data_IF_171947270874
#
_entry.id   IF_171947270874
#
_cell.length_a   1.000
_cell.length_b   1.000
_cell.length_c   1.000
_cell.angle_alpha   90.00
_cell.angle_beta   90.00
_cell.angle_gamma   90.00
#
_symmetry.space_group_name_H-M   'P 1'
#
loop_
_entity.id
_entity.type
_entity.pdbx_description
1 polymer ?
#
# COMPACT_ATOMS: atom_id res chain seq x y z
N UNK A 1 -18.19 -14.45 10.32
CA UNK A 1 -18.82 -12.73 9.91
C UNK A 1 -20.01 -12.74 8.85
N UNK A 2 -20.75 -11.81 8.73
CA UNK A 2 -22.09 -11.83 8.11
C UNK A 2 -21.77 -11.11 6.89
N UNK A 3 -21.69 -12.34 5.56
CA UNK A 3 -21.55 -11.29 4.08
C UNK A 3 -21.01 -12.78 3.46
N UNK A 4 -19.93 -12.13 2.33
CA UNK A 4 -19.35 -13.68 1.72
C UNK A 4 -18.20 -13.31 1.88
N UNK A 5 -17.41 -14.38 2.29
CA UNK A 5 -16.13 -14.19 2.60
C UNK A 5 -15.36 -15.07 2.12
N UNK A 6 -14.59 -14.22 1.34
CA UNK A 6 -13.08 -14.64 -0.07
C UNK A 6 -11.47 -14.95 0.98
N UNK A 7 -10.91 -16.17 0.62
CA UNK A 7 -9.84 -15.86 0.67
C UNK A 7 -9.36 -15.99 -0.47
N UNK A 8 -7.77 -15.06 -0.50
CA UNK A 8 -7.02 -15.14 -1.75
C UNK A 8 -5.43 -15.27 -1.28
N UNK A 9 -4.71 -16.43 -1.79
CA UNK A 9 -3.88 -16.86 -1.38
C UNK A 9 -2.86 -16.96 -2.51
N UNK A 10 -1.25 -16.40 -2.31
CA UNK A 10 -0.15 -16.16 -3.40
C UNK A 10 0.39 -16.93 -3.19
N UNK A 11 0.74 -18.37 -4.21
CA UNK A 11 1.26 -19.86 -3.97
C UNK A 11 2.35 -18.99 -4.69
N UNK A 12 3.83 -19.66 -4.76
CA UNK A 12 5.04 -19.34 -5.85
C UNK A 12 4.60 -19.46 -7.31
N UNK A 13 3.64 -20.30 -7.74
CA UNK A 13 3.21 -20.53 -9.13
C UNK A 13 2.04 -20.01 -9.35
N UNK A 14 1.18 -19.90 -8.34
CA UNK A 14 -0.55 -19.72 -9.02
C UNK A 14 -1.08 -18.96 -7.72
N UNK A 15 -1.94 -17.71 -8.39
CA UNK A 15 -3.27 -17.81 -6.88
C UNK A 15 -4.23 -18.50 -6.61
N UNK A 16 -4.63 -18.50 -5.75
CA UNK A 16 -5.78 -19.45 -5.16
C UNK A 16 -6.63 -18.89 -4.69
N UNK A 17 -7.86 -18.74 -4.90
CA UNK A 17 -9.12 -17.89 -4.39
C UNK A 17 -10.21 -19.01 -3.82
N UNK A 18 -10.40 -19.12 -2.42
CA UNK A 18 -11.84 -19.85 -2.31
C UNK A 18 -12.87 -18.79 -1.26
N UNK A 19 -14.00 -18.64 -2.13
CA UNK A 19 -15.21 -18.24 -1.26
C UNK A 19 -15.91 -19.05 -1.03
N UNK A 20 -16.51 -18.71 -0.10
CA UNK A 20 -17.58 -19.33 1.16
C UNK A 20 -19.28 -18.65 0.68
N UNK A 21 -19.58 -19.15 0.13
CA UNK A 21 -21.17 -18.91 -0.03
C UNK A 21 -21.98 -19.09 0.85
N UNK A 22 -23.14 -17.88 1.13
CA UNK A 22 -24.13 -18.04 1.94
C UNK A 22 -25.03 -19.53 1.91
N UNK A 23 -24.74 -20.12 1.19
CA UNK A 23 -25.48 -21.58 1.07
C UNK A 23 -24.64 -22.71 1.75
N UNK A 24 -23.94 -22.03 2.25
CA UNK A 24 -22.80 -23.32 2.75
C UNK A 24 -21.65 -24.17 1.49
N UNK A 25 -21.49 -23.22 0.79
CA UNK A 25 -20.83 -24.13 -0.53
C UNK A 25 -19.79 -23.50 -0.44
N UNK A 26 -18.86 -23.85 -1.50
CA UNK A 26 -17.51 -23.53 -1.54
C UNK A 26 -17.23 -23.30 -2.86
N UNK A 27 -16.65 -22.14 -3.63
CA UNK A 27 -16.37 -21.96 -4.74
C UNK A 27 -14.65 -21.96 -4.57
N UNK A 28 -14.12 -22.48 -6.14
CA UNK A 28 -12.19 -22.03 -5.51
C UNK A 28 -12.18 -21.75 -7.43
N UNK A 29 -11.28 -20.60 -7.46
CA UNK A 29 -10.80 -20.23 -8.50
C UNK A 29 -9.41 -20.48 -8.43
N UNK A 30 -8.44 -20.37 -9.73
CA UNK A 30 -7.06 -20.27 -9.72
C UNK A 30 -6.78 -19.33 -11.08
N UNK A 31 -5.76 -18.45 -10.90
CA UNK A 31 -5.29 -17.77 -11.31
C UNK A 31 -3.42 -17.71 -11.80
N UNK A 32 -3.20 -18.42 -13.57
CA UNK A 32 -1.64 -17.71 -13.25
C UNK A 32 -1.26 -16.29 -12.86
N UNK A 33 0.45 -16.54 -12.55
CA UNK A 33 0.98 -15.20 -12.43
C UNK A 33 1.22 -14.91 -14.31
N UNK A 34 0.62 -13.38 -14.49
CA UNK A 34 1.16 -12.39 -15.58
C UNK A 34 0.95 -11.55 -15.38
N UNK A 35 1.19 -10.18 -16.35
CA UNK A 35 1.43 -8.78 -16.05
C UNK A 35 -0.45 -8.54 -15.76
N UNK A 36 -1.15 -9.32 -16.11
CA UNK A 36 -2.59 -9.01 -16.56
C UNK A 36 -3.44 -9.20 -14.69
N UNK A 37 -2.65 -10.59 -14.36
CA UNK A 37 -3.49 -11.12 -13.21
C UNK A 37 -4.38 -10.29 -12.04
N UNK A 38 -3.81 -9.15 -11.98
CA UNK A 38 -4.13 -8.23 -10.44
C UNK A 38 -5.60 -7.80 -11.19
N UNK A 39 -5.92 -7.19 -12.33
CA UNK A 39 -6.79 -6.75 -13.13
C UNK A 39 -7.92 -8.16 -13.61
N UNK A 40 -7.55 -9.02 -13.86
CA UNK A 40 -8.16 -10.56 -14.03
C UNK A 40 -8.82 -10.92 -12.35
N UNK A 41 -8.05 -10.79 -11.08
CA UNK A 41 -8.73 -11.14 -10.32
C UNK A 41 -9.57 -10.22 -9.64
N UNK A 42 -9.63 -8.90 -9.62
CA UNK A 42 -10.32 -7.71 -9.91
C UNK A 42 -11.66 -7.26 -10.48
N UNK A 43 -11.53 -7.82 -11.97
CA UNK A 43 -12.63 -8.32 -12.84
C UNK A 43 -13.51 -9.24 -12.26
N UNK A 44 -12.87 -10.17 -12.08
CA UNK A 44 -13.73 -11.68 -11.45
C UNK A 44 -14.31 -11.55 -9.87
N UNK A 45 -13.79 -10.44 -8.82
CA UNK A 45 -14.25 -10.04 -7.92
C UNK A 45 -15.86 -8.94 -8.15
N UNK A 46 -15.80 -8.50 -8.91
CA UNK A 46 -16.66 -7.37 -9.82
C UNK A 46 -18.46 -8.26 -9.53
N UNK A 47 -18.30 -9.72 -9.56
CA UNK A 47 -19.17 -10.71 -9.09
C UNK A 47 -19.83 -10.40 -8.03
N UNK A 48 -18.98 -10.14 -6.72
CA UNK A 48 -19.12 -10.02 -5.29
C UNK A 48 -19.92 -8.87 -4.81
N UNK A 49 -20.83 -8.68 -4.42
CA UNK A 49 -21.13 -6.97 -3.57
C UNK A 49 -19.96 -6.16 -2.71
N UNK A 50 -19.69 -5.14 -2.83
CA UNK A 50 -18.32 -4.94 -2.36
C UNK A 50 -18.83 -4.81 -0.64
N UNK A 51 -19.76 -3.68 -0.29
CA UNK A 51 -20.20 -3.24 1.43
C UNK A 51 -20.36 -5.03 1.85
N UNK A 52 -20.81 -5.96 1.33
CA UNK A 52 -20.83 -7.44 1.97
C UNK A 52 -19.82 -8.50 2.07
N UNK A 53 -18.52 -8.34 1.32
CA UNK A 53 -17.82 -8.93 0.99
C UNK A 53 -16.70 -8.66 1.55
N UNK A 54 -16.26 -10.12 2.42
CA UNK A 54 -15.10 -9.86 3.02
C UNK A 54 -14.15 -10.82 2.50
N UNK A 55 -12.64 -10.05 2.47
CA UNK A 55 -11.57 -10.46 1.29
C UNK A 55 -10.64 -10.56 2.37
N UNK A 56 -9.45 -11.92 2.71
CA UNK A 56 -8.75 -12.16 3.50
C UNK A 56 -7.72 -12.64 2.51
N UNK A 57 -6.13 -11.78 2.63
CA UNK A 57 -4.94 -11.87 1.89
C UNK A 57 -3.86 -11.87 3.35
N UNK A 58 -2.95 -12.96 2.60
CA UNK A 58 -1.91 -13.15 3.22
C UNK A 58 -1.09 -11.82 3.08
N UNK A 59 -0.04 -11.33 3.77
CA UNK A 59 0.94 -10.56 3.85
C UNK A 59 2.16 -10.78 2.57
N UNK A 60 1.99 -9.85 1.32
CA UNK A 60 3.06 -10.12 0.25
C UNK A 60 2.23 -8.92 -0.53
N UNK A 61 4.08 -9.03 -1.54
CA UNK A 61 4.17 -7.71 -2.02
C UNK A 61 3.22 -7.11 -3.28
N UNK A 62 2.32 -8.26 -3.38
CA UNK A 62 1.87 -8.37 -4.81
C UNK A 62 0.10 -8.04 -3.89
N UNK A 63 0.09 -8.57 -2.46
CA UNK A 63 -1.41 -8.99 -2.32
C UNK A 63 -1.90 -7.31 -2.01
N UNK A 64 -0.43 -6.67 -1.53
CA UNK A 64 -0.62 -5.66 -0.63
C UNK A 64 -1.09 -4.40 -1.77
N UNK A 65 -0.70 -4.54 -3.12
CA UNK A 65 -1.51 -3.25 -4.43
C UNK A 65 -2.44 -3.96 -4.60
N UNK A 66 -3.20 -5.12 -4.44
CA UNK A 66 -4.47 -5.30 -4.42
C UNK A 66 -5.43 -5.18 -3.22
N UNK A 67 -4.79 -5.26 -2.10
CA UNK A 67 -5.41 -4.63 -0.65
C UNK A 67 -5.78 -3.47 -0.93
N UNK A 68 -4.68 -2.42 -1.30
CA UNK A 68 -5.54 -1.17 -1.72
C UNK A 68 -6.16 -0.96 -2.24
N UNK A 69 -6.57 -1.53 -3.69
CA UNK A 69 -7.53 -1.09 -4.44
C UNK A 69 -9.00 -2.38 -4.08
N UNK A 70 -8.97 -3.14 -3.61
CA UNK A 70 -10.01 -3.55 -3.08
C UNK A 70 -10.49 -2.46 -2.23
N UNK A 71 -9.96 -2.13 -0.91
CA UNK A 71 -10.44 -1.21 0.06
C UNK A 71 -11.14 -0.04 -0.75
N UNK A 72 -10.77 0.79 -1.78
CA UNK A 72 -11.08 2.09 -2.01
C UNK A 72 -12.04 1.47 -2.92
N UNK A 73 -12.44 0.63 -3.42
CA UNK A 73 -13.46 -0.08 -4.07
C UNK A 73 -14.64 -0.52 -3.14
N UNK A 74 -14.42 -0.59 -2.20
CA UNK A 74 -15.57 -0.61 -0.93
C UNK A 74 -16.48 -1.98 -0.30
N UNK A 75 -14.81 -3.01 -0.74
CA UNK A 75 -14.48 -4.50 -0.11
C UNK A 75 -13.90 -4.15 1.18
N UNK A 76 -14.23 -5.11 2.86
CA UNK A 76 -13.82 -5.27 3.68
C UNK A 76 -12.40 -6.21 3.75
N UNK A 77 -11.79 -5.35 3.54
CA UNK A 77 -10.16 -6.06 3.38
C UNK A 77 -9.24 -6.50 4.42
N UNK A 78 -8.94 -7.89 4.69
CA UNK A 78 -8.54 -8.16 6.33
C UNK A 78 -6.72 -8.63 5.63
N UNK A 79 -5.97 -8.09 6.01
CA UNK A 79 -4.51 -8.88 5.67
C UNK A 79 -3.79 -9.37 6.88
N UNK A 80 -3.58 -10.69 6.61
CA UNK A 80 -3.10 -11.57 8.07
C UNK A 80 -1.58 -11.95 7.43
N UNK A 81 -0.76 -11.88 8.91
CA UNK A 81 0.85 -12.40 8.58
C UNK A 81 0.77 -14.19 8.73
N UNK A 82 1.93 -14.22 7.86
CA UNK A 82 1.85 -16.36 7.46
C UNK A 82 2.42 -16.42 9.70
N UNK A 83 2.59 -15.60 10.15
CA UNK A 83 3.01 -16.04 11.60
C UNK A 83 1.76 -15.97 12.22
N UNK A 84 0.84 -14.94 11.96
CA UNK A 84 -0.26 -15.16 12.71
C UNK A 84 -1.50 -16.49 12.50
N UNK A 85 -0.97 -17.00 11.52
CA UNK A 85 -1.94 -17.62 10.67
C UNK A 85 -1.38 -19.14 11.32
N UNK A 86 0.26 -19.49 11.40
CA UNK A 86 0.32 -20.22 12.40
C UNK A 86 0.63 -20.50 13.61
N UNK A 87 0.90 -18.93 14.50
CA UNK A 87 0.39 -19.55 15.96
C UNK A 87 -0.99 -19.53 16.32
N UNK A 88 -1.83 -19.45 15.51
CA UNK A 88 -3.51 -19.61 15.34
C UNK A 88 -3.38 -21.38 15.33
N UNK A 89 -2.80 -22.07 14.65
CA UNK A 89 -2.55 -23.24 14.10
C UNK A 89 -2.65 -24.12 15.11
N UNK A 90 -1.49 -23.42 15.75
CA UNK A 90 -0.37 -24.57 16.92
C UNK A 90 -1.38 -24.31 18.18
N UNK A 91 -2.21 -23.42 18.42
CA UNK A 91 -3.17 -23.33 19.32
C UNK A 91 -4.58 -24.08 19.12
N UNK A 92 -5.27 -23.78 18.10
CA UNK A 92 -6.54 -24.27 18.09
C UNK A 92 -6.32 -25.21 16.36
N UNK A 93 -5.73 -26.09 16.53
CA UNK A 93 -5.54 -27.15 15.36
C UNK A 93 -6.82 -27.62 15.20
N UNK A 94 -7.21 -27.64 13.84
CA UNK A 94 -8.63 -28.50 13.28
C UNK A 94 -8.45 -29.72 13.45
N UNK A 95 -10.06 -30.40 14.19
CA UNK A 95 -9.65 -32.09 13.59
C UNK A 95 -9.53 -32.73 12.59
N UNK A 96 -9.88 -32.04 11.60
CA UNK A 96 -9.70 -32.28 10.24
C UNK A 96 -8.89 -31.36 9.62
N UNK A 97 -7.85 -31.93 8.67
CA UNK A 97 -7.00 -31.16 7.71
C UNK A 97 -8.24 -30.73 6.69
N UNK A 98 -8.01 -28.96 7.09
CA UNK A 98 -8.28 -28.31 5.79
C UNK A 98 -8.92 -28.39 4.28
N UNK A 99 -7.17 -29.17 3.59
CA UNK A 99 -7.24 -29.56 2.72
C UNK A 99 -6.16 -28.28 1.79
N UNK A 100 -6.48 -27.37 1.80
CA UNK A 100 -5.76 -26.07 1.42
C UNK A 100 -5.68 -25.17 2.00
N UNK A 101 -4.37 -24.62 2.04
CA UNK A 101 -3.77 -23.23 2.49
C UNK A 101 -5.32 -22.00 2.72
N UNK A 102 -5.87 -22.06 0.96
CA UNK A 102 -6.95 -21.02 0.96
C UNK A 102 -8.16 -21.42 1.96
N UNK A 103 -8.55 -22.34 2.50
CA UNK A 103 -9.54 -22.87 3.34
C UNK A 103 -9.17 -22.77 4.49
N UNK A 104 -7.97 -22.68 4.98
CA UNK A 104 -7.29 -22.58 6.18
C UNK A 104 -7.31 -21.22 6.43
N UNK A 105 -7.23 -20.06 5.31
CA UNK A 105 -7.07 -18.84 5.66
C UNK A 105 -8.84 -17.95 5.78
N UNK A 106 -9.64 -18.79 5.18
CA UNK A 106 -11.61 -18.38 5.28
C UNK A 106 -11.66 -19.11 6.64
N UNK A 107 -11.35 -20.36 7.28
CA UNK A 107 -11.71 -20.54 8.38
C UNK A 107 -11.22 -19.25 9.66
N UNK A 108 -9.82 -18.90 9.50
CA UNK A 108 -9.61 -17.57 10.38
C UNK A 108 -10.11 -16.93 10.30
N UNK A 109 -10.51 -16.48 8.87
CA UNK A 109 -11.01 -15.07 8.96
C UNK A 109 -12.59 -15.20 9.50
N UNK A 110 -13.18 -16.06 9.78
CA UNK A 110 -14.16 -16.34 10.35
C UNK A 110 -14.40 -16.32 11.78
N UNK A 111 -13.18 -17.42 12.31
CA UNK A 111 -13.07 -17.24 13.71
C UNK A 111 -12.56 -16.10 14.47
N UNK A 112 -11.64 -15.70 13.60
CA UNK A 112 -10.62 -14.90 14.59
C UNK A 112 -10.90 -13.35 14.21
N UNK A 113 -11.40 -13.19 12.68
CA UNK A 113 -12.31 -11.58 12.58
C UNK A 113 -11.20 -10.42 12.54
N UNK A 114 -9.87 -10.74 11.98
CA UNK A 114 -8.53 -10.23 11.98
C UNK A 114 -9.12 -8.76 11.59
N UNK A 115 -7.91 -7.71 12.04
CA UNK A 115 -8.65 -5.71 11.63
C UNK A 115 -8.39 -6.04 10.36
N UNK A 116 -9.43 -4.87 9.78
CA UNK A 116 -9.35 -4.84 8.56
C UNK A 116 -8.52 -3.74 8.27
N UNK A 117 -7.62 -4.07 7.34
CA UNK A 117 -6.51 -3.70 6.27
C UNK A 117 -6.95 -1.95 5.98
N UNK A 118 -5.89 -1.18 6.18
CA UNK A 118 -6.18 0.44 5.93
C UNK A 118 -5.64 0.40 4.48
N UNK A 119 -5.89 0.97 3.45
CA UNK A 119 -5.62 1.46 2.50
C UNK A 119 -4.40 2.67 2.45
N UNK A 120 -3.07 1.85 1.93
CA UNK A 120 -2.06 3.41 1.62
C UNK A 120 -2.24 4.60 1.10
N UNK A 121 -3.28 4.35 -0.46
CA UNK A 121 -3.90 5.28 -1.00
C UNK A 121 -3.65 6.52 -0.76
N UNK A 122 -4.02 7.20 0.53
CA UNK A 122 -3.99 8.53 1.18
C UNK A 122 -2.62 8.65 1.34
N UNK A 123 -1.65 8.12 1.75
CA UNK A 123 -0.32 7.58 2.42
C UNK A 123 0.69 8.32 1.04
N UNK A 124 0.15 7.67 -0.03
CA UNK A 124 0.50 7.31 -1.74
C UNK A 124 0.30 8.68 -2.33
N UNK A 125 -0.66 9.12 -2.03
CA UNK A 125 -1.36 10.57 -2.69
C UNK A 125 -0.43 11.30 -2.13
N UNK A 126 -0.59 11.57 -0.62
CA UNK A 126 0.11 12.43 0.07
C UNK A 126 1.37 12.63 -0.16
N UNK A 127 2.03 11.68 -0.38
CA UNK A 127 3.69 11.47 -1.03
C UNK A 127 4.22 12.17 -2.37
N UNK A 128 3.39 11.22 -3.29
CA UNK A 128 3.27 12.66 -4.87
C UNK A 128 3.07 13.80 -4.51
N UNK A 129 2.61 14.05 -4.14
CA UNK A 129 2.18 15.30 -3.45
C UNK A 129 2.85 16.20 -3.59
N UNK A 130 3.66 15.94 -2.46
CA UNK A 130 5.16 16.16 -1.92
C UNK A 130 6.23 16.01 -2.84
N UNK A 131 6.29 15.78 -4.08
CA UNK A 131 7.54 14.69 -4.37
C UNK A 131 6.91 15.83 -5.65
N UNK A 132 5.83 16.24 -6.62
CA UNK A 132 5.93 16.93 -7.64
C UNK A 132 5.91 18.50 -6.50
N UNK A 133 5.80 18.95 -5.47
CA UNK A 133 6.01 19.98 -4.86
C UNK A 133 7.50 20.29 -5.05
N UNK A 134 8.22 19.41 -4.66
CA UNK A 134 9.99 19.21 -4.80
C UNK A 134 10.21 19.91 -6.15
N UNK A 135 9.77 18.58 -7.30
CA UNK A 135 10.07 19.08 -8.08
C UNK A 135 9.66 20.10 -8.95
N UNK A 136 8.14 20.60 -9.00
CA UNK A 136 8.47 22.41 -9.05
C UNK A 136 9.05 23.29 -8.68
N UNK A 137 9.77 23.32 -7.35
CA UNK A 137 10.51 24.07 -7.04
C UNK A 137 12.16 23.85 -7.05
N UNK A 138 12.49 22.52 -8.03
CA UNK A 138 13.69 22.56 -8.20
C UNK A 138 13.94 22.82 -9.97
N UNK A 139 12.68 22.84 -10.37
CA UNK A 139 12.04 23.43 -11.87
C UNK A 139 12.45 25.32 -12.02
N UNK A 140 11.83 25.69 -10.99
CA UNK A 140 11.36 27.21 -10.69
C UNK A 140 12.51 27.83 -12.05
N UNK A 141 13.53 27.75 -12.12
CA UNK A 141 14.67 28.52 -12.89
C UNK A 141 14.53 28.25 -14.64
N UNK A 142 13.85 27.04 -15.12
CA UNK A 142 13.59 27.07 -16.27
C UNK A 142 11.98 27.36 -16.83
N UNK A 143 11.72 28.02 -15.80
CA UNK A 143 9.67 28.67 -15.90
C UNK A 143 10.16 30.33 -16.61
N UNK A 144 10.04 30.62 -17.45
CA UNK A 144 10.24 31.98 -18.20
C UNK A 144 9.34 33.06 -17.50
N UNK A 145 7.69 32.33 -18.00
CA UNK A 145 6.50 33.07 -17.07
C UNK A 145 6.51 33.15 -15.57
N UNK A 146 6.47 34.20 -15.00
CA UNK A 146 6.16 34.36 -13.40
C UNK A 146 4.89 33.51 -13.07
N UNK A 147 3.67 33.36 -14.11
CA UNK A 147 2.39 33.27 -13.78
C UNK A 147 2.42 31.85 -13.60
N UNK A 148 3.54 31.23 -14.13
CA UNK A 148 3.58 29.58 -14.40
C UNK A 148 3.96 29.26 -12.93
N UNK A 149 5.05 29.95 -12.15
CA UNK A 149 5.32 29.58 -10.83
C UNK A 149 4.76 29.56 -9.95
N UNK A 150 5.54 28.49 -8.71
CA UNK A 150 4.30 27.87 -7.83
C UNK A 150 4.05 28.95 -6.98
N UNK A 151 3.06 29.01 -6.10
CA UNK A 151 1.78 30.44 -5.58
C UNK A 151 3.13 30.25 -4.22
N UNK A 152 3.52 29.39 -3.30
CA UNK A 152 4.55 29.91 -2.65
C UNK A 152 5.48 30.63 -2.95
N UNK A 153 6.65 29.96 -4.02
CA UNK A 153 7.46 30.98 -4.53
C UNK A 153 6.88 32.13 -4.76
N UNK A 154 5.59 32.46 -5.40
CA UNK A 154 5.44 34.10 -6.03
C UNK A 154 4.91 34.90 -4.50
N UNK A 155 4.44 33.95 -3.63
CA UNK A 155 4.44 34.65 -2.35
C UNK A 155 5.46 34.97 -1.58
N UNK A 156 6.69 34.32 -1.58
CA UNK A 156 8.04 34.62 -1.11
C UNK A 156 8.40 35.47 -1.84
N UNK A 157 8.53 35.32 -3.43
CA UNK A 157 9.17 36.82 -4.20
C UNK A 157 8.15 38.07 -3.72
N UNK A 158 7.51 38.05 -3.50
CA UNK A 158 6.44 39.02 -3.55
C UNK A 158 6.71 39.72 -2.26
N UNK A 159 7.06 39.00 -1.43
CA UNK A 159 6.83 39.54 0.40
C UNK A 159 8.07 39.92 0.74
N UNK A 160 9.31 39.18 0.27
CA UNK A 160 10.73 39.38 0.44
C UNK A 160 11.68 39.95 -1.05
N UNK A 161 10.83 40.49 -2.10
CA UNK A 161 11.53 40.80 -3.20
C UNK A 161 12.56 40.25 -3.52
N UNK A 162 12.60 38.94 -3.75
CA UNK A 162 13.59 38.47 -3.99
C UNK A 162 13.30 37.36 -5.45
N UNK A 163 14.83 36.66 -5.82
CA UNK A 163 14.34 36.40 -7.63
C UNK A 163 13.02 35.05 -6.88
N UNK A 164 13.29 34.09 -8.26
CA UNK A 164 11.97 32.85 -8.25
C UNK A 164 12.95 31.65 -7.11
N UNK A 165 14.41 31.98 -7.80
CA UNK A 165 15.15 31.03 -7.39
C UNK A 165 15.54 30.61 -6.07
N UNK A 166 16.08 32.26 -5.77
CA UNK A 166 16.24 32.29 -4.33
C UNK A 166 14.63 32.03 -3.39
N UNK A 167 13.45 32.49 -3.74
CA UNK A 167 12.97 31.93 -2.78
C UNK A 167 12.46 30.59 -2.85
N UNK A 168 12.34 29.81 -3.93
CA UNK A 168 12.79 28.41 -3.80
C UNK A 168 13.62 27.18 -3.40
N UNK A 169 14.61 27.96 -2.98
CA UNK A 169 15.82 27.40 -2.44
C UNK A 169 15.99 27.67 -0.76
N UNK A 170 14.92 28.44 -0.40
CA UNK A 170 14.34 28.84 1.16
C UNK A 170 13.19 27.95 1.76
N UNK A 171 12.31 27.31 0.47
CA UNK A 171 11.45 26.52 0.65
C UNK A 171 12.22 25.16 0.74
N UNK A 172 12.78 24.36 -0.43
CA UNK A 172 13.59 23.10 -0.48
C UNK A 172 13.17 22.83 0.47
N UNK A 173 14.27 23.20 1.95
CA UNK A 173 14.75 22.69 3.02
C UNK A 173 13.30 21.85 3.51
N UNK A 174 11.94 23.04 3.43
CA UNK A 174 10.81 22.44 3.98
C UNK A 174 10.56 21.73 3.80
N UNK A 175 10.13 21.59 2.77
CA UNK A 175 9.88 20.50 1.43
C UNK A 175 10.65 19.11 1.69
N UNK A 176 11.15 19.29 1.74
CA UNK A 176 12.76 18.00 2.01
C UNK A 176 11.97 17.42 3.46
N UNK A 177 12.30 18.30 4.38
CA UNK A 177 11.74 17.76 5.89
C UNK A 177 10.20 16.93 5.70
N UNK A 178 9.28 17.53 5.35
CA UNK A 178 8.08 16.66 5.13
C UNK A 178 8.15 15.78 4.66
N UNK A 179 8.73 15.76 3.48
CA UNK A 179 8.91 14.48 2.73
C UNK A 179 9.50 13.33 3.71
N UNK A 180 10.64 13.84 4.73
CA UNK A 180 11.89 12.96 5.27
C UNK A 180 10.49 12.67 6.80
N UNK A 181 9.89 13.05 7.30
CA UNK A 181 9.01 13.02 8.18
C UNK A 181 7.73 12.20 7.86
N UNK A 182 6.94 12.41 6.72
CA UNK A 182 5.66 11.38 5.95
C UNK A 182 6.75 9.77 5.68
N UNK A 183 7.91 10.03 5.07
CA UNK A 183 8.56 8.66 4.61
C UNK A 183 8.34 8.32 6.48
N UNK A 184 8.90 8.78 7.78
CA UNK A 184 9.64 8.29 9.10
C UNK A 184 8.18 7.25 9.31
N UNK A 185 6.96 8.46 8.85
CA UNK A 185 5.63 7.97 9.57
C UNK A 185 4.99 6.48 8.84
N UNK A 186 5.75 6.59 7.67
CA UNK A 186 5.60 5.63 6.62
C UNK A 186 6.42 4.73 5.89
N UNK A 187 7.27 4.24 6.85
CA UNK A 187 8.18 3.56 6.07
C UNK A 187 7.88 2.29 5.01
N UNK A 188 6.80 1.37 4.76
CA UNK A 188 6.43 0.94 3.87
C UNK A 188 6.54 1.63 2.36
N UNK A 189 6.26 2.99 2.78
CA UNK A 189 6.23 3.86 1.37
C UNK A 189 7.83 4.32 1.03
N UNK A 190 8.83 3.66 1.56
CA UNK A 190 10.37 3.80 1.47
C UNK A 190 10.70 3.15 0.66
N UNK A 191 10.97 3.34 -0.47
CA UNK A 191 11.70 2.91 -1.73
C UNK A 191 13.19 3.12 -1.47
N UNK A 192 14.00 2.04 -1.91
CA UNK A 192 15.66 2.39 -2.34
C UNK A 192 16.14 3.66 -3.31
N UNK A 193 15.41 4.00 -3.80
CA UNK A 193 15.39 5.94 -4.38
C UNK A 193 15.42 6.44 -3.23
N UNK A 194 14.05 6.57 -2.43
CA UNK A 194 13.94 7.43 -1.58
C UNK A 194 14.65 7.36 -0.61
N UNK A 195 14.86 6.07 -0.35
CA UNK A 195 16.39 6.09 0.66
C UNK A 195 17.39 6.69 0.28
N UNK A 196 17.56 6.85 -0.55
CA UNK A 196 19.33 7.43 -0.82
C UNK A 196 18.93 8.84 -1.20
N UNK A 197 18.20 9.35 -1.63
CA UNK A 197 17.64 10.50 -1.81
C UNK A 197 17.86 11.32 -0.41
N UNK A 198 16.54 11.17 0.06
CA UNK A 198 15.97 11.46 1.98
C UNK A 198 16.96 10.91 2.65
N UNK A 199 17.61 10.07 2.80
CA UNK A 199 18.03 10.13 3.95
C UNK A 199 19.32 9.14 3.93
N UNK A 200 20.46 10.06 3.19
CA UNK A 200 22.19 9.13 2.61
C UNK A 200 22.45 9.18 3.78
N UNK A 201 22.59 9.67 5.17
CA UNK A 201 23.32 9.62 6.69
C UNK A 201 22.60 7.96 6.92
N UNK A 202 21.46 7.57 6.62
CA UNK A 202 21.29 6.04 7.02
C UNK A 202 21.92 5.09 6.33
N UNK A 203 22.09 5.18 4.85
CA UNK A 203 23.17 4.48 4.39
C UNK A 203 24.46 4.38 4.73
N UNK A 204 25.16 6.11 5.04
CA UNK A 204 26.24 5.50 4.94
C UNK A 204 26.44 5.31 6.65
N UNK A 205 25.48 4.95 7.28
CA UNK A 205 25.70 4.32 8.58
C UNK A 205 25.74 3.15 8.55
N UNK A 206 25.16 2.29 7.55
CA UNK A 206 25.16 0.75 7.15
C UNK A 206 26.72 0.57 6.43
N UNK A 207 27.00 1.37 5.93
CA UNK A 207 28.42 0.95 5.02
C UNK A 207 29.60 1.40 6.00
N UNK A 208 29.44 2.32 6.95
CA UNK A 208 30.27 2.50 7.88
C UNK A 208 29.78 2.02 9.08
N UNK A 209 29.56 0.38 9.91
CA UNK A 209 29.50 0.55 10.96
C UNK A 209 30.21 0.75 12.06
N UNK A 210 29.98 2.45 12.94
CA UNK A 210 31.11 2.60 13.80
C UNK A 210 30.79 2.38 14.83
N UNK A 211 32.38 1.25 15.28
CA UNK A 211 32.61 0.25 16.17
C UNK A 211 32.54 1.16 17.75
#
# INVERSE_FOLDING_TARGET
MKGINIAIYFDPDQIHICVHQQDDSYLSQHFIYDDSVIEEIYQWLEQFTPNRTHICLIEHDTADILADELVDNGYHVHQVTQHDLLTWFANEPPAEPDGSPVRALLRYLENEQPSEYQSRTPQIEALMDLLDELDDLEGVDEVEDEDNLPDDVLRLMKQKKISAQDAAQRLLPDVNERIREHLINYPELMTPELLQDFFPELIEALDTPKH
#
